data_IF_874070467087
#
_entry.id   IF_874070467087
#
_cell.length_a   1.000
_cell.length_b   1.000
_cell.length_c   1.000
_cell.angle_alpha   90.00
_cell.angle_beta   90.00
_cell.angle_gamma   90.00
#
_symmetry.space_group_name_H-M   'P 1'
#
loop_
_entity.id
_entity.type
_entity.pdbx_description
1 polymer ?
#
# COMPACT_ATOMS: atom_id res chain seq x y z
N UNK A 1 -13.39 -33.83 20.15
CA UNK A 1 -14.05 -32.60 20.66
C UNK A 1 -14.75 -32.36 19.56
N UNK A 2 -16.26 -31.62 18.98
CA UNK A 2 -16.91 -31.03 17.98
C UNK A 2 -16.35 -30.09 17.28
N UNK A 3 -15.61 -30.01 16.30
CA UNK A 3 -15.00 -28.59 15.86
C UNK A 3 -16.06 -27.56 15.75
N UNK A 4 -15.92 -26.50 16.00
CA UNK A 4 -16.60 -25.44 16.10
C UNK A 4 -16.50 -24.24 14.86
N UNK A 5 -15.31 -24.32 14.29
CA UNK A 5 -15.39 -23.25 13.23
C UNK A 5 -14.55 -24.54 11.85
N UNK A 6 -13.77 -25.26 12.64
CA UNK A 6 -12.79 -26.34 11.38
C UNK A 6 -13.57 -27.71 10.87
N UNK A 7 -15.31 -27.49 10.44
CA UNK A 7 -16.04 -28.54 9.97
C UNK A 7 -15.72 -29.35 8.80
N UNK A 8 -15.13 -29.10 8.42
CA UNK A 8 -14.83 -29.23 6.49
C UNK A 8 -13.52 -30.00 6.59
N UNK A 9 -12.65 -30.39 7.67
CA UNK A 9 -11.24 -30.33 8.26
C UNK A 9 -10.28 -29.51 7.00
N UNK A 10 -10.62 -28.28 7.38
CA UNK A 10 -9.58 -27.69 6.40
C UNK A 10 -8.27 -27.38 6.87
N UNK A 11 -7.34 -27.58 5.81
CA UNK A 11 -6.04 -27.53 6.08
C UNK A 11 -5.07 -26.16 6.54
N UNK A 12 -5.86 -25.23 6.40
CA UNK A 12 -4.96 -23.46 6.98
C UNK A 12 -6.35 -22.90 7.68
N UNK A 13 -6.03 -22.20 8.41
CA UNK A 13 -7.03 -21.24 8.47
C UNK A 13 -5.99 -19.96 8.25
N UNK A 14 -6.51 -19.07 7.85
CA UNK A 14 -6.06 -17.85 6.99
C UNK A 14 -7.11 -16.44 7.73
N UNK A 15 -5.94 -15.67 8.37
CA UNK A 15 -6.75 -14.41 9.27
C UNK A 15 -6.46 -13.41 8.57
N UNK A 16 -7.19 -12.92 7.42
CA UNK A 16 -7.30 -11.42 6.73
C UNK A 16 -7.48 -11.86 5.34
N UNK A 17 -8.69 -11.41 5.07
CA UNK A 17 -8.93 -11.68 3.27
C UNK A 17 -7.95 -10.53 2.40
N UNK A 18 -6.83 -10.07 2.81
CA UNK A 18 -6.35 -9.05 2.11
C UNK A 18 -5.50 -9.95 0.85
N UNK A 19 -4.62 -9.00 -0.43
CA UNK A 19 -3.70 -9.94 -1.16
C UNK A 19 -3.33 -10.98 -0.86
N UNK A 20 -2.35 -10.66 0.08
CA UNK A 20 -1.36 -11.81 0.89
C UNK A 20 -2.35 -13.29 1.50
N UNK A 21 -2.90 -13.17 1.74
CA UNK A 21 -4.08 -14.17 2.67
C UNK A 21 -4.78 -15.23 0.99
N UNK A 22 -5.69 -13.99 0.42
CA UNK A 22 -6.26 -14.43 -0.58
C UNK A 22 -5.13 -15.05 -1.35
N UNK A 23 -3.99 -14.50 -1.63
CA UNK A 23 -3.26 -15.05 -3.26
C UNK A 23 -2.65 -16.02 -2.07
N UNK A 24 -2.09 -16.52 -1.32
CA UNK A 24 -1.62 -17.97 -0.57
C UNK A 24 -3.28 -19.15 -0.36
N UNK A 25 -4.17 -18.85 -0.21
CA UNK A 25 -5.12 -19.55 -0.04
C UNK A 25 -5.35 -20.04 -1.26
N UNK A 26 -5.37 -19.31 -2.57
CA UNK A 26 -5.85 -19.58 -3.81
C UNK A 26 -5.12 -20.68 -4.61
N UNK A 27 -3.22 -20.17 -4.13
CA UNK A 27 -2.56 -21.30 -4.63
C UNK A 27 -2.49 -22.31 -3.20
N UNK A 28 -2.66 -22.63 -2.05
CA UNK A 28 -2.95 -24.12 -1.96
C UNK A 28 -4.39 -24.48 -2.21
N UNK A 29 -5.30 -23.65 -2.14
CA UNK A 29 -6.32 -24.77 -3.42
C UNK A 29 -5.91 -25.47 -4.13
N UNK A 30 -4.87 -25.07 -5.36
CA UNK A 30 -4.67 -25.07 -6.59
C UNK A 30 -3.68 -26.56 -6.20
N UNK A 31 -3.19 -27.04 -4.65
CA UNK A 31 -2.52 -27.89 -4.31
C UNK A 31 -3.43 -28.72 -3.61
N UNK A 32 -4.94 -28.56 -3.73
CA UNK A 32 -6.08 -29.30 -3.27
C UNK A 32 -6.27 -29.29 -1.55
N UNK A 33 -5.30 -28.29 -0.92
CA UNK A 33 -5.70 -27.61 0.32
C UNK A 33 -6.93 -26.57 0.34
N UNK A 34 -7.30 -27.14 1.72
CA UNK A 34 -9.05 -26.61 1.83
C UNK A 34 -8.64 -25.27 3.08
N UNK A 35 -8.90 -23.90 3.10
CA UNK A 35 -9.07 -23.37 3.74
C UNK A 35 -9.87 -22.41 3.98
N UNK A 36 -10.10 -22.34 5.46
CA UNK A 36 -10.89 -21.00 5.87
C UNK A 36 -10.27 -19.35 5.70
N UNK A 37 -11.02 -18.40 5.05
CA UNK A 37 -10.47 -17.37 5.50
C UNK A 37 -11.69 -16.64 6.17
N UNK A 38 -10.56 -16.08 7.41
CA UNK A 38 -11.34 -15.23 8.70
C UNK A 38 -11.46 -13.69 8.09
N UNK A 39 -12.15 -12.80 8.05
CA UNK A 39 -12.37 -11.42 7.89
C UNK A 39 -12.92 -10.28 9.16
N UNK A 40 -11.96 -9.68 9.85
CA UNK A 40 -13.15 -8.87 10.85
C UNK A 40 -14.24 -8.01 10.00
N UNK A 41 -13.65 -7.21 8.79
CA UNK A 41 -14.46 -6.66 7.81
C UNK A 41 -15.56 -6.91 7.51
N UNK A 42 -16.82 -7.22 6.90
CA UNK A 42 -18.00 -7.19 5.97
C UNK A 42 -17.63 -7.90 4.78
N UNK A 43 -16.54 -7.84 3.86
CA UNK A 43 -16.03 -8.07 2.89
C UNK A 43 -14.10 -8.26 2.53
N UNK A 44 -14.76 -8.52 1.44
CA UNK A 44 -13.09 -9.14 1.26
C UNK A 44 -11.64 -7.72 0.33
N UNK A 45 -10.68 -8.45 0.57
CA UNK A 45 -9.63 -7.23 -0.41
C UNK A 45 -9.03 -6.29 0.85
N UNK A 46 -9.64 -6.67 2.02
CA UNK A 46 -8.72 -5.50 3.16
C UNK A 46 -8.15 -4.11 2.42
N UNK A 47 -7.24 -3.59 2.46
CA UNK A 47 -7.13 -1.82 2.17
C UNK A 47 -7.11 -1.80 0.50
N UNK A 48 -7.25 -2.84 -0.34
CA UNK A 48 -7.72 -2.97 -1.60
C UNK A 48 -9.04 -2.92 -2.03
N UNK A 49 -9.94 -3.30 -1.21
CA UNK A 49 -11.58 -3.01 -1.29
C UNK A 49 -11.75 -2.19 -2.10
N UNK A 50 -13.09 -2.34 -2.72
CA UNK A 50 -13.49 -1.99 -3.68
C UNK A 50 -14.81 -1.30 -3.71
N UNK A 51 -15.92 -0.76 -3.43
CA UNK A 51 -17.40 -0.71 -4.12
C UNK A 51 -17.59 -0.10 -4.85
N UNK A 52 -19.05 -0.08 -5.87
CA UNK A 52 -19.70 0.47 -6.61
C UNK A 52 -20.96 1.59 -6.26
N UNK A 53 -20.86 2.68 -6.67
CA UNK A 53 -21.61 4.02 -6.32
C UNK A 53 -21.80 4.87 -7.34
N UNK A 54 -23.08 4.84 -7.65
CA UNK A 54 -23.31 5.93 -8.51
C UNK A 54 -22.81 5.53 -10.65
N UNK A 55 -22.22 4.45 -10.61
CA UNK A 55 -21.34 3.49 -11.65
C UNK A 55 -19.96 4.00 -11.54
N UNK A 56 -19.35 4.18 -10.06
CA UNK A 56 -18.09 4.82 -10.08
C UNK A 56 -17.51 3.37 -9.39
N UNK A 57 -16.11 3.41 -9.86
CA UNK A 57 -15.64 2.36 -8.60
C UNK A 57 -14.68 3.13 -7.78
N UNK A 58 -15.09 2.93 -6.20
CA UNK A 58 -14.95 3.81 -5.27
C UNK A 58 -13.26 2.75 -4.29
N UNK A 59 -12.69 3.44 -3.98
CA UNK A 59 -11.28 2.68 -3.60
C UNK A 59 -11.84 3.27 -2.27
N UNK A 60 -12.28 2.36 -0.80
CA UNK A 60 -12.85 2.85 0.63
C UNK A 60 -11.66 3.15 1.44
N UNK A 61 -10.44 2.49 1.25
CA UNK A 61 -9.13 2.65 1.59
C UNK A 61 -7.87 3.93 1.58
N UNK A 62 -8.58 4.32 0.43
CA UNK A 62 -7.45 5.50 -0.24
C UNK A 62 -6.78 4.61 -1.88
N UNK A 63 -6.28 5.76 -2.50
CA UNK A 63 -5.85 5.20 -3.62
C UNK A 63 -4.95 4.14 -3.79
N UNK A 64 -5.30 2.72 -4.20
CA UNK A 64 -4.48 2.15 -5.07
C UNK A 64 -4.65 1.53 -6.49
N UNK A 65 -2.99 2.01 -6.86
CA UNK A 65 -2.84 1.80 -8.66
C UNK A 65 -1.69 0.65 -8.25
N UNK A 66 -2.15 -0.41 -9.54
CA UNK A 66 -1.50 -1.41 -9.78
C UNK A 66 -0.14 -1.11 -10.48
N UNK A 67 1.17 -1.65 -10.08
CA UNK A 67 2.54 -0.87 -10.34
C UNK A 67 3.41 -2.19 -10.82
N UNK A 68 4.02 -2.72 -11.51
CA UNK A 68 5.30 -3.92 -11.56
C UNK A 68 5.95 -3.96 -12.18
N UNK A 69 7.34 -4.33 -12.34
CA UNK A 69 8.56 -4.49 -13.00
C UNK A 69 8.14 -6.00 -13.29
N UNK A 70 7.69 -6.77 -12.32
CA UNK A 70 7.69 -8.35 -12.23
C UNK A 70 6.78 -8.88 -12.89
N UNK A 71 7.14 -9.29 -14.29
CA UNK A 71 6.18 -10.05 -15.04
C UNK A 71 5.39 -11.20 -14.77
N UNK A 72 5.52 -11.95 -13.94
CA UNK A 72 5.12 -12.94 -13.12
C UNK A 72 3.61 -12.26 -12.31
N UNK A 73 3.81 -11.63 -11.18
CA UNK A 73 3.04 -10.70 -10.75
C UNK A 73 1.94 -10.27 -11.37
N UNK A 74 2.50 -9.50 -12.49
CA UNK A 74 1.57 -8.96 -13.50
C UNK A 74 0.85 -10.01 -14.30
N UNK A 75 1.32 -11.08 -14.59
CA UNK A 75 0.51 -11.86 -15.45
C UNK A 75 -0.95 -12.67 -14.79
N UNK A 76 -0.20 -13.06 -13.48
CA UNK A 76 -0.88 -13.61 -12.38
C UNK A 76 -2.50 -12.85 -11.98
N UNK A 77 -2.23 -11.62 -11.56
CA UNK A 77 -3.14 -10.88 -11.70
C UNK A 77 -4.26 -10.40 -12.63
N UNK A 78 -3.66 -10.27 -13.64
CA UNK A 78 -4.66 -10.38 -14.66
C UNK A 78 -5.85 -11.63 -15.31
N UNK A 79 -4.84 -12.78 -14.73
CA UNK A 79 -5.96 -13.98 -14.45
C UNK A 79 -7.66 -13.93 -14.32
N UNK A 80 -7.16 -12.40 -12.80
CA UNK A 80 -9.04 -12.47 -12.71
C UNK A 80 -9.31 -10.96 -13.00
N UNK A 81 -8.05 -9.99 -13.44
CA UNK A 81 -9.32 -9.20 -13.94
C UNK A 81 -8.62 -8.39 -15.47
N UNK A 82 -9.30 -7.76 -15.78
CA UNK A 82 -8.85 -7.09 -17.36
C UNK A 82 -8.42 -5.35 -16.46
N UNK A 83 -6.87 -5.58 -16.99
CA UNK A 83 -6.03 -3.88 -16.65
C UNK A 83 -6.33 -3.13 -17.44
N UNK A 84 -7.11 -1.63 -17.37
CA UNK A 84 -6.78 -0.60 -17.74
C UNK A 84 -5.22 -0.20 -18.03
N UNK A 85 -5.26 0.95 -18.82
CA UNK A 85 -4.00 1.25 -19.44
C UNK A 85 -3.60 2.74 -18.36
N UNK A 86 -3.91 2.65 -17.32
CA UNK A 86 -4.26 3.97 -16.46
C UNK A 86 -2.55 4.16 -16.06
N UNK A 87 -2.23 5.39 -15.92
CA UNK A 87 -0.77 5.63 -15.93
C UNK A 87 -1.06 6.74 -14.63
N UNK A 88 -0.51 6.69 -13.38
CA UNK A 88 -0.81 7.53 -12.42
C UNK A 88 0.05 8.86 -12.53
N UNK A 89 -0.59 10.02 -12.75
CA UNK A 89 -0.09 11.33 -12.96
C UNK A 89 -0.78 12.54 -12.08
N UNK A 90 -0.06 12.30 -10.78
CA UNK A 90 -0.56 12.94 -9.74
C UNK A 90 -0.19 14.83 -9.76
N UNK A 91 -0.87 15.60 -9.59
CA UNK A 91 -0.63 16.67 -9.00
C UNK A 91 -0.14 17.42 -7.86
N UNK A 92 0.33 18.09 -7.46
CA UNK A 92 0.71 18.94 -6.45
C UNK A 92 -0.03 20.16 -6.42
N UNK A 93 -1.00 20.63 -5.35
CA UNK A 93 -1.15 21.75 -5.26
C UNK A 93 -0.68 22.65 -3.79
N UNK A 94 0.20 23.61 -4.16
CA UNK A 94 0.88 24.44 -3.33
C UNK A 94 -0.08 25.93 -2.93
N UNK A 95 -0.92 26.20 -2.43
CA UNK A 95 -1.42 27.44 -1.90
C UNK A 95 -2.29 27.88 -3.00
N UNK A 96 -2.40 27.28 -4.37
CA UNK A 96 -3.51 27.53 -5.46
C UNK A 96 -2.14 27.33 -6.70
N UNK A 97 -1.16 26.93 -6.82
CA UNK A 97 0.06 26.82 -7.57
C UNK A 97 -0.09 25.13 -7.68
N UNK A 98 -0.40 24.65 -9.19
CA UNK A 98 -0.53 23.69 -9.23
C UNK A 98 0.81 22.57 -9.93
N UNK A 99 1.31 22.10 -9.75
CA UNK A 99 2.74 21.19 -9.64
C UNK A 99 2.54 20.15 -10.56
N UNK A 100 3.02 19.35 -11.52
CA UNK A 100 3.47 17.82 -11.76
C UNK A 100 4.58 17.10 -10.98
N UNK A 101 3.73 15.72 -10.22
CA UNK A 101 4.73 14.97 -9.43
C UNK A 101 4.73 13.77 -10.69
N UNK A 102 5.96 13.13 -10.53
CA UNK A 102 6.90 13.56 -9.73
C UNK A 102 8.33 14.47 -10.25
N UNK A 103 9.06 14.69 -9.48
CA UNK A 103 9.66 15.81 -9.92
C UNK A 103 10.38 15.87 -11.05
N UNK A 104 10.13 16.21 -12.05
CA UNK A 104 10.48 16.59 -13.18
C UNK A 104 10.74 17.58 -14.43
N UNK A 105 10.82 17.72 -15.54
CA UNK A 105 10.93 19.03 -16.09
C UNK A 105 9.45 19.61 -16.21
N UNK A 106 8.72 19.44 -15.94
CA UNK A 106 7.12 20.08 -16.19
C UNK A 106 7.43 20.77 -14.67
N UNK A 107 8.01 20.23 -13.78
CA UNK A 107 7.48 20.65 -12.31
C UNK A 107 8.76 21.73 -12.12
N UNK A 108 9.99 21.42 -12.79
CA UNK A 108 11.43 22.56 -12.63
C UNK A 108 10.86 23.95 -14.11
N UNK A 109 10.57 23.61 -15.33
CA UNK A 109 10.03 24.40 -15.49
C UNK A 109 8.81 25.75 -15.00
N UNK A 110 7.87 24.42 -14.51
CA UNK A 110 6.66 25.82 -13.75
C UNK A 110 7.07 26.30 -12.33
N UNK A 111 8.54 25.76 -12.15
CA UNK A 111 9.55 26.14 -10.62
C UNK A 111 10.27 27.21 -10.66
N UNK A 112 10.72 27.21 -12.04
CA UNK A 112 11.93 28.48 -12.38
C UNK A 112 11.99 28.96 -14.17
N UNK A 113 10.91 28.34 -14.48
CA UNK A 113 11.35 28.59 -15.75
C UNK A 113 12.16 28.05 -16.81
N UNK A 114 12.82 26.90 -16.19
CA UNK A 114 14.18 26.26 -17.04
C UNK A 114 13.11 25.19 -17.94
N UNK A 115 14.01 25.70 -19.42
CA UNK A 115 13.36 24.39 -20.16
C UNK A 115 14.42 23.23 -20.46
N UNK A 116 15.60 23.03 -20.40
CA UNK A 116 16.38 22.40 -20.64
C UNK A 116 16.99 21.75 -19.36
N UNK A 117 17.50 20.49 -19.41
CA UNK A 117 18.21 19.55 -18.10
C UNK A 117 18.92 20.14 -17.24
N UNK A 118 20.13 21.03 -18.32
CA UNK A 118 21.16 21.95 -17.89
C UNK A 118 20.79 22.76 -16.89
N UNK A 119 19.82 23.73 -17.68
CA UNK A 119 19.28 24.70 -16.96
C UNK A 119 18.50 24.42 -15.29
N UNK A 120 17.76 23.21 -15.10
CA UNK A 120 17.03 22.81 -14.00
C UNK A 120 18.15 22.12 -13.38
N UNK A 121 19.06 21.57 -13.57
CA UNK A 121 20.05 21.02 -13.04
C UNK A 121 20.83 22.34 -12.07
N UNK A 122 21.63 23.25 -13.04
CA UNK A 122 22.03 24.45 -12.67
C UNK A 122 21.33 24.94 -11.19
N UNK A 123 20.46 25.16 -11.58
CA UNK A 123 19.19 25.88 -10.61
C UNK A 123 19.38 25.01 -9.28
N UNK A 124 19.08 23.46 -9.36
CA UNK A 124 19.35 22.10 -8.47
C UNK A 124 20.95 22.39 -7.53
N UNK A 125 21.92 22.50 -8.52
CA UNK A 125 23.07 22.94 -7.48
C UNK A 125 23.03 23.98 -7.01
N UNK A 126 22.67 25.43 -7.50
CA UNK A 126 23.12 26.48 -6.57
C UNK A 126 22.14 26.58 -5.79
N UNK A 127 21.15 25.80 -5.29
CA UNK A 127 20.30 25.67 -4.02
C UNK A 127 21.06 24.96 -3.21
N UNK A 128 21.43 23.81 -3.85
CA UNK A 128 22.11 23.08 -2.89
C UNK A 128 23.23 23.65 -2.32
N UNK A 129 24.05 24.00 -2.83
CA UNK A 129 25.64 25.28 -2.74
C UNK A 129 24.92 26.19 -1.59
N UNK A 130 24.02 26.49 -1.30
CA UNK A 130 23.27 27.73 -0.69
C UNK A 130 23.07 27.11 0.63
N UNK A 131 22.47 26.07 0.95
CA UNK A 131 21.32 25.33 1.85
C UNK A 131 22.22 24.26 2.49
N UNK A 132 23.66 24.02 1.84
CA UNK A 132 24.09 22.96 2.31
C UNK A 132 25.75 22.80 2.61
N UNK A 133 26.04 24.26 2.35
CA UNK A 133 27.57 24.81 2.64
C UNK A 133 27.62 24.63 4.18
N UNK A 134 26.70 24.55 5.61
CA UNK A 134 27.21 24.25 6.75
C UNK A 134 27.36 22.69 6.68
N UNK A 135 27.04 21.90 5.78
CA UNK A 135 26.97 20.50 5.75
C UNK A 135 29.16 20.32 5.77
N UNK A 136 29.45 20.66 4.81
CA UNK A 136 30.67 20.14 4.36
C UNK A 136 30.53 18.66 3.76
N UNK A 137 31.05 17.56 4.20
CA UNK A 137 31.16 16.49 4.07
C UNK A 137 30.84 15.14 4.48
N UNK A 138 29.57 15.86 5.49
CA UNK A 138 28.33 14.79 6.41
C UNK A 138 27.53 14.47 5.53
N UNK A 139 27.07 13.34 5.52
CA UNK A 139 25.82 12.68 5.30
C UNK A 139 24.61 13.28 5.78
N UNK A 140 23.82 13.41 5.25
CA UNK A 140 21.81 14.01 5.45
C UNK A 140 22.05 13.70 6.78
N UNK A 141 21.03 13.90 8.01
CA UNK A 141 20.79 13.72 9.22
C UNK A 141 19.29 13.66 8.98
N UNK A 142 18.53 13.97 8.40
CA UNK A 142 17.12 14.32 8.63
C UNK A 142 16.37 14.41 7.22
N UNK A 143 15.15 14.24 7.15
CA UNK A 143 14.12 14.04 5.85
C UNK A 143 14.47 15.53 5.34
N UNK A 144 14.74 16.63 5.83
CA UNK A 144 14.67 17.59 5.46
C UNK A 144 16.10 18.38 4.96
N UNK A 145 17.46 17.61 5.57
CA UNK A 145 18.69 17.99 4.55
C UNK A 145 18.67 16.93 3.91
N UNK A 146 18.18 15.78 3.96
CA UNK A 146 18.15 14.92 2.82
C UNK A 146 17.18 15.40 1.56
N UNK A 147 15.91 16.13 1.48
CA UNK A 147 15.29 16.65 0.27
C UNK A 147 16.38 17.45 -0.44
N UNK A 148 16.52 18.59 0.56
CA UNK A 148 17.23 19.53 0.14
C UNK A 148 18.35 19.05 -0.76
N UNK A 149 19.07 17.92 -0.11
CA UNK A 149 20.51 17.64 -1.16
C UNK A 149 20.12 16.65 -2.17
N UNK A 150 18.42 16.80 -2.47
CA UNK A 150 18.37 16.27 -3.62
C UNK A 150 17.92 16.70 -4.82
N UNK A 151 17.03 17.88 -4.50
CA UNK A 151 15.78 18.73 -5.12
C UNK A 151 16.09 20.29 -4.75
N UNK A 152 17.13 20.65 -4.06
CA UNK A 152 17.29 21.98 -3.52
C UNK A 152 15.62 22.51 -2.50
N UNK A 153 15.99 23.72 -2.16
CA UNK A 153 15.24 24.42 -0.94
C UNK A 153 13.93 24.52 -1.47
N UNK A 154 13.65 25.03 -2.63
CA UNK A 154 12.21 25.35 -3.43
C UNK A 154 11.39 24.86 -3.53
N UNK A 155 11.74 23.09 -4.08
CA UNK A 155 10.96 22.08 -4.30
C UNK A 155 10.75 21.54 -2.52
N UNK A 156 11.69 21.48 -1.90
CA UNK A 156 11.77 20.77 -0.60
C UNK A 156 10.36 21.84 0.21
N UNK A 157 10.37 23.33 0.34
CA UNK A 157 9.51 24.36 0.90
C UNK A 157 7.67 23.71 0.43
N UNK A 158 8.24 23.88 -0.97
CA UNK A 158 6.61 23.75 -1.62
C UNK A 158 5.77 22.81 -1.81
N UNK A 159 7.02 21.47 -2.03
CA UNK A 159 6.17 20.07 -2.56
C UNK A 159 6.65 19.05 -1.76
N UNK A 160 7.43 19.05 -0.33
CA UNK A 160 7.70 18.34 0.42
C UNK A 160 7.27 18.49 1.71
N UNK A 161 7.90 19.88 2.08
CA UNK A 161 8.00 20.06 3.93
C UNK A 161 6.50 20.02 4.39
N UNK A 162 5.85 20.89 4.16
CA UNK A 162 4.16 21.15 4.48
C UNK A 162 3.54 19.03 4.39
N UNK A 163 3.24 18.82 3.43
CA UNK A 163 2.97 17.41 2.73
C UNK A 163 3.41 16.56 3.83
N UNK A 164 4.89 16.23 4.07
CA UNK A 164 5.32 15.20 5.04
C UNK A 164 5.39 15.46 6.75
N UNK A 165 5.11 17.04 6.76
CA UNK A 165 5.00 17.22 8.47
C UNK A 165 3.28 16.57 8.87
N UNK A 166 2.28 17.01 7.76
CA UNK A 166 0.96 16.50 8.04
C UNK A 166 1.01 15.53 8.05
N UNK A 167 1.62 14.51 6.92
CA UNK A 167 1.61 12.97 6.64
C UNK A 167 1.69 12.34 8.00
N UNK A 168 3.05 13.01 8.39
CA UNK A 168 3.97 11.88 9.65
C UNK A 168 3.50 13.03 10.92
N UNK A 169 2.98 14.07 11.28
CA UNK A 169 2.60 14.39 12.22
C UNK A 169 3.83 14.90 12.90
N UNK A 170 5.09 14.99 12.20
CA UNK A 170 6.77 15.48 13.26
C UNK A 170 7.22 15.89 12.18
N UNK A 171 8.32 17.12 12.31
CA UNK A 171 9.21 18.26 11.71
C UNK A 171 9.48 16.91 10.97
N UNK A 172 9.89 17.54 9.67
CA UNK A 172 10.95 17.32 8.75
C UNK A 172 12.82 16.85 8.98
N UNK A 173 12.94 17.67 10.33
CA UNK A 173 14.10 17.62 11.31
C UNK A 173 14.29 16.53 12.31
N UNK A 174 13.13 16.03 12.28
CA UNK A 174 12.62 14.91 13.16
C UNK A 174 12.85 13.68 12.62
N UNK A 175 12.54 13.42 11.48
CA UNK A 175 12.40 12.65 10.63
C UNK A 175 13.53 11.63 9.99
N UNK A 176 13.60 10.84 9.83
CA UNK A 176 15.03 9.64 9.17
C UNK A 176 14.83 10.00 8.11
N UNK A 177 16.50 10.23 7.29
CA UNK A 177 16.55 10.57 6.21
C UNK A 177 16.66 10.05 4.95
N UNK A 178 16.03 8.36 5.03
CA UNK A 178 16.08 7.25 4.43
C UNK A 178 14.28 7.75 3.74
N UNK A 179 13.48 8.46 4.57
CA UNK A 179 12.14 8.09 4.42
C UNK A 179 11.97 8.85 3.15
N UNK A 180 12.57 9.91 2.18
CA UNK A 180 12.86 10.30 1.04
C UNK A 180 13.53 9.96 0.10
N UNK A 181 14.26 8.97 0.17
CA UNK A 181 14.86 8.20 -0.74
C UNK A 181 14.46 7.94 -2.51
N UNK A 182 13.40 7.51 -2.01
CA UNK A 182 11.68 6.77 -3.11
C UNK A 182 11.74 7.82 -3.90
N UNK A 183 12.04 9.35 -3.89
CA UNK A 183 11.89 9.91 -4.52
C UNK A 183 12.04 10.48 -6.17
N UNK A 184 11.74 9.92 -7.86
CA UNK A 184 12.47 10.42 -8.87
C UNK A 184 12.45 11.66 -8.88
N UNK A 185 13.67 12.34 -9.39
CA UNK A 185 14.14 13.29 -9.52
C UNK A 185 14.83 12.75 -11.27
N UNK A 186 13.63 13.46 -12.10
CA UNK A 186 14.32 13.57 -13.60
C UNK A 186 14.12 14.74 -14.39
N UNK A 187 15.47 14.26 -15.08
CA UNK A 187 15.23 15.49 -15.97
C UNK A 187 14.48 15.18 -17.82
N UNK A 188 13.82 14.89 -17.64
CA UNK A 188 12.98 14.46 -18.98
C UNK A 188 11.60 14.95 -18.61
N UNK A 189 10.77 15.42 -19.65
CA UNK A 189 9.40 15.63 -19.39
C UNK A 189 8.62 14.48 -19.20
N UNK A 190 8.11 13.94 -18.01
CA UNK A 190 7.56 12.26 -17.68
C UNK A 190 6.78 12.61 -16.38
N UNK A 191 5.09 12.63 -16.53
CA UNK A 191 5.02 12.96 -15.41
C UNK A 191 4.33 11.53 -14.87
N UNK A 192 4.74 10.22 -15.28
CA UNK A 192 4.19 8.82 -14.99
C UNK A 192 5.11 8.80 -13.48
N UNK A 193 3.84 8.80 -12.67
CA UNK A 193 4.50 8.79 -11.08
C UNK A 193 5.08 7.70 -10.70
N UNK A 194 5.12 6.59 -11.28
CA UNK A 194 5.79 4.99 -11.49
C UNK A 194 6.78 5.16 -12.67
N UNK A 195 8.30 4.21 -11.83
CA UNK A 195 9.07 3.79 -13.36
C UNK A 195 8.67 2.32 -13.81
N UNK A 196 7.84 1.82 -13.16
CA UNK A 196 7.81 0.58 -13.53
C UNK A 196 6.96 0.30 -14.83
N UNK A 197 7.22 -0.85 -15.54
CA UNK A 197 6.51 -1.30 -16.82
C UNK A 197 5.55 -1.75 -16.66
N UNK A 198 4.57 -2.28 -16.02
CA UNK A 198 3.29 -2.90 -15.88
C UNK A 198 2.48 -1.95 -14.70
N UNK A 199 1.36 -1.27 -15.31
CA UNK A 199 0.65 -0.09 -14.65
C UNK A 199 -0.49 -0.19 -15.32
N UNK A 200 -1.31 -0.19 -14.21
CA UNK A 200 -3.26 -0.08 -14.01
C UNK A 200 -3.85 -0.29 -13.02
N UNK A 201 -5.52 0.09 -13.69
CA UNK A 201 -6.21 -0.42 -12.49
C UNK A 201 -7.08 -1.37 -13.30
N UNK A 202 -7.36 -2.50 -12.15
CA UNK A 202 -8.74 -3.61 -12.87
C UNK A 202 -10.00 -2.79 -12.81
N UNK A 203 -10.64 -3.18 -14.21
CA UNK A 203 -11.40 -2.52 -14.29
C UNK A 203 -12.60 -3.40 -13.65
N UNK A 204 -13.30 -1.98 -12.96
CA UNK A 204 -14.54 -2.50 -11.95
C UNK A 204 -14.16 -3.10 -10.50
N UNK A 205 -13.02 -2.17 -10.66
CA UNK A 205 -12.06 -2.88 -9.13
C UNK A 205 -11.50 -3.83 -8.62
N UNK A 206 -10.77 -3.66 -7.60
CA UNK A 206 -10.46 -4.70 -6.92
C UNK A 206 -10.58 -6.05 -6.76
N UNK A 207 -11.74 -5.73 -5.34
CA UNK A 207 -12.86 -6.80 -5.19
C UNK A 207 -13.03 -7.86 -5.82
N UNK A 208 -13.26 -7.86 -7.06
CA UNK A 208 -13.49 -8.70 -7.85
C UNK A 208 -12.54 -9.59 -8.16
N UNK A 209 -11.05 -9.24 -7.76
CA UNK A 209 -9.56 -10.07 -8.10
C UNK A 209 -9.74 -11.56 -7.01
N UNK A 210 -10.38 -11.11 -5.71
CA UNK A 210 -10.40 -12.02 -4.94
C UNK A 210 -11.54 -13.14 -4.96
N UNK A 211 -12.74 -12.12 -5.35
CA UNK A 211 -14.12 -12.75 -5.69
C UNK A 211 -13.79 -14.29 -6.51
N UNK A 212 -13.09 -13.55 -7.35
CA UNK A 212 -13.00 -14.78 -8.88
C UNK A 212 -11.63 -16.19 -8.12
N UNK A 213 -10.64 -15.73 -7.38
CA UNK A 213 -9.72 -16.73 -6.59
C UNK A 213 -10.91 -17.33 -5.92
N UNK A 214 -11.85 -17.26 -5.12
CA UNK A 214 -12.93 -17.92 -3.99
C UNK A 214 -13.39 -18.77 -5.32
N UNK A 215 -14.10 -18.32 -6.60
CA UNK A 215 -15.24 -19.13 -7.20
C UNK A 215 -13.91 -20.23 -7.83
N UNK A 216 -12.98 -19.98 -8.08
CA UNK A 216 -11.98 -20.57 -9.35
C UNK A 216 -11.11 -21.50 -8.12
N UNK A 217 -11.41 -21.87 -6.87
CA UNK A 217 -10.86 -22.53 -6.11
C UNK A 217 -11.91 -24.04 -5.88
N UNK A 218 -12.93 -24.19 -6.57
CA UNK A 218 -13.93 -25.02 -7.18
C UNK A 218 -14.25 -25.45 -5.33
N UNK A 219 -14.47 -24.57 -4.79
CA UNK A 219 -15.34 -24.91 -3.10
C UNK A 219 -14.06 -25.13 -2.17
N UNK A 220 -12.79 -24.61 -2.20
CA UNK A 220 -11.54 -25.13 -1.57
C UNK A 220 -11.60 -23.86 -0.78
N UNK A 221 -12.18 -23.05 -0.79
CA UNK A 221 -11.60 -22.09 -0.11
C UNK A 221 -13.37 -21.42 0.37
N UNK A 222 -13.53 -21.10 1.71
CA UNK A 222 -14.65 -20.89 2.60
C UNK A 222 -14.43 -19.45 2.84
N UNK A 223 -15.12 -18.15 3.29
CA UNK A 223 -14.75 -16.93 3.25
C UNK A 223 -15.99 -16.84 4.99
N UNK A 224 -15.22 -16.30 6.09
CA UNK A 224 -15.74 -15.75 7.01
C UNK A 224 -15.81 -14.10 7.37
N UNK A 225 -16.74 -13.10 6.79
CA UNK A 225 -16.35 -12.26 6.97
C UNK A 225 -16.78 -12.01 8.75
N UNK A 226 -16.92 -10.72 8.53
CA UNK A 226 -17.40 -10.27 9.97
C UNK A 226 -16.91 -10.93 11.78
N UNK A 227 -15.63 -11.76 11.48
CA UNK A 227 -14.86 -12.64 12.57
C UNK A 227 -13.79 -11.90 13.03
N UNK A 228 -13.45 -11.78 13.89
CA UNK A 228 -12.06 -11.07 14.19
C UNK A 228 -11.77 -12.65 15.08
N UNK A 229 -10.46 -12.87 14.83
CA UNK A 229 -9.47 -14.13 15.29
C UNK A 229 -9.59 -14.01 16.46
N UNK A 230 -9.32 -12.38 17.15
CA UNK A 230 -8.94 -12.74 18.86
C UNK A 230 -10.11 -13.17 19.71
N UNK A 231 -11.74 -13.11 18.86
CA UNK A 231 -13.13 -12.77 19.97
C UNK A 231 -12.95 -14.67 19.87
N UNK A 232 -12.34 -15.51 19.25
CA UNK A 232 -12.30 -16.89 19.48
C UNK A 232 -10.95 -17.74 19.05
N UNK A 233 -10.17 -16.82 19.36
CA UNK A 233 -8.14 -16.98 18.98
C UNK A 233 -8.03 -18.93 19.91
N UNK A 234 -8.22 -19.13 21.07
CA UNK A 234 -8.11 -20.15 21.72
C UNK A 234 -8.68 -21.69 20.91
N UNK A 235 -9.91 -20.99 20.28
CA UNK A 235 -10.40 -22.13 19.76
C UNK A 235 -9.65 -22.14 17.96
N UNK A 236 -9.65 -21.59 17.59
CA UNK A 236 -8.81 -21.38 16.28
C UNK A 236 -7.66 -21.83 16.20
N UNK A 237 -6.63 -21.82 17.54
CA UNK A 237 -5.49 -21.81 17.58
C UNK A 237 -5.06 -23.91 18.10
N UNK A 238 -6.56 -24.29 18.62
CA UNK A 238 -6.51 -25.81 18.74
C UNK A 238 -7.55 -26.49 17.73
N UNK A 239 -8.01 -25.97 16.92
CA UNK A 239 -8.87 -26.50 15.97
C UNK A 239 -8.30 -26.56 14.54
N UNK A 240 -7.39 -25.73 14.26
CA UNK A 240 -6.77 -25.38 12.78
C UNK A 240 -5.36 -25.86 12.97
N UNK A 241 -4.78 -27.56 12.15
CA UNK A 241 -3.30 -27.50 11.94
C UNK A 241 -2.73 -26.37 11.47
N UNK A 242 -2.34 -25.90 11.00
CA UNK A 242 -1.73 -24.58 9.61
C UNK A 242 -2.62 -23.16 10.31
N UNK A 243 -1.94 -22.20 10.29
CA UNK A 243 -2.62 -20.83 10.44
C UNK A 243 -1.85 -19.51 9.62
N UNK A 244 -2.18 -19.21 8.81
CA UNK A 244 -1.13 -17.64 8.14
C UNK A 244 -2.04 -17.05 8.76
N UNK A 245 -1.60 -16.15 9.31
CA UNK A 245 -1.82 -14.71 10.07
C UNK A 245 -1.44 -13.63 9.39
N UNK A 246 -2.24 -12.46 8.70
CA UNK A 246 -1.76 -11.17 8.19
C UNK A 246 -2.10 -10.26 9.08
N UNK A 247 -2.66 -9.97 10.19
CA UNK A 247 -2.89 -8.76 10.92
C UNK A 247 -1.54 -8.63 11.76
N UNK A 248 -1.57 -7.68 12.67
CA UNK A 248 -0.68 -6.72 13.51
C UNK A 248 -0.17 -7.95 14.69
N UNK A 249 1.33 -8.41 14.26
CA UNK A 249 2.13 -9.38 14.94
C UNK A 249 2.08 -8.86 16.29
N UNK A 250 2.24 -7.45 16.89
CA UNK A 250 2.38 -7.14 18.59
C UNK A 250 0.81 -7.61 19.03
N UNK A 251 -0.14 -7.23 17.85
CA UNK A 251 -1.42 -7.74 18.81
C UNK A 251 -1.59 -9.48 18.59
N UNK A 252 -1.11 -10.18 18.10
CA UNK A 252 -0.74 -11.49 18.12
C UNK A 252 -0.68 -11.63 19.49
N UNK A 253 0.69 -11.29 19.59
CA UNK A 253 1.38 -11.21 20.94
C UNK A 253 0.41 -11.05 22.22
N UNK A 254 0.04 -10.06 22.30
CA UNK A 254 -0.74 -9.14 23.18
C UNK A 254 -0.13 -8.45 23.71
N UNK A 255 0.52 -7.87 22.83
CA UNK A 255 1.76 -6.56 22.59
C UNK A 255 2.98 -6.77 23.92
N UNK A 256 3.26 -7.75 24.35
CA UNK A 256 4.52 -7.80 25.14
C UNK A 256 5.26 -7.61 25.55
N UNK A 257 6.62 -7.33 24.09
CA UNK A 257 7.20 -6.68 23.98
C UNK A 257 7.22 -5.07 23.46
N UNK A 258 5.90 -4.48 23.85
CA UNK A 258 5.48 -2.95 23.47
C UNK A 258 4.93 -2.87 22.14
N UNK A 259 3.67 -2.11 21.69
CA UNK A 259 3.40 -1.67 20.46
C UNK A 259 4.47 -0.84 19.51
N UNK A 260 3.85 -1.56 18.56
CA UNK A 260 4.41 -1.11 16.82
C UNK A 260 3.31 -0.01 16.55
N UNK A 261 4.40 0.94 16.25
CA UNK A 261 3.93 1.97 15.72
C UNK A 261 3.44 2.58 15.12
N UNK A 262 2.51 2.54 14.28
CA UNK A 262 1.62 3.36 12.74
C UNK A 262 1.05 4.18 12.83
N UNK A 263 0.93 4.56 11.51
CA UNK A 263 0.33 5.72 11.64
C UNK A 263 -0.97 5.51 10.13
N UNK A 264 -2.11 6.11 10.86
CA UNK A 264 -3.44 5.98 10.43
C UNK A 264 -3.95 7.25 9.51
N UNK A 265 -4.87 6.82 8.63
CA UNK A 265 -5.56 7.71 7.83
C UNK A 265 -7.65 7.58 8.03
N UNK A 266 -7.77 8.76 7.73
CA UNK A 266 -9.32 9.28 7.86
C UNK A 266 -9.60 9.35 6.65
N UNK A 267 -10.51 8.65 5.57
CA UNK A 267 -11.46 9.21 4.42
C UNK A 267 -12.58 9.60 4.97
N UNK A 268 -12.89 10.92 4.17
CA UNK A 268 -14.40 11.46 3.91
C UNK A 268 -15.06 11.99 2.20
N UNK A 269 -15.56 10.86 2.29
CA UNK A 269 -15.86 10.59 0.92
C UNK A 269 -17.26 11.46 0.09
N UNK A 270 -17.29 12.29 -0.87
CA UNK A 270 -18.76 13.18 -1.44
C UNK A 270 -18.50 12.88 -2.24
N UNK A 271 -20.47 12.76 -2.63
CA UNK A 271 -20.73 12.57 -4.44
C UNK A 271 -20.59 13.97 -4.70
N UNK A 272 -20.38 14.61 -5.80
CA UNK A 272 -20.85 15.72 -6.48
C UNK A 272 -21.61 15.67 -7.51
N UNK A 273 -22.75 16.66 -7.71
CA UNK A 273 -23.16 16.85 -9.28
C UNK A 273 -22.78 17.24 -10.19
N UNK A 274 -21.28 16.94 -10.72
CA UNK A 274 -20.50 17.30 -11.75
C UNK A 274 -20.08 16.08 -12.44
N UNK A 275 -19.57 16.34 -13.73
CA UNK A 275 -18.69 15.24 -14.31
C UNK A 275 -17.40 15.19 -13.90
N UNK A 276 -16.68 16.33 -13.60
CA UNK A 276 -15.71 16.59 -13.55
C UNK A 276 -15.72 18.17 -12.37
N UNK A 277 -14.79 17.06 -11.29
CA UNK A 277 -14.45 18.14 -9.70
C UNK A 277 -12.89 18.44 -10.05
N UNK A 278 -12.07 17.92 -10.23
CA UNK A 278 -10.57 17.88 -9.89
C UNK A 278 -9.86 18.20 -11.76
N UNK A 279 -10.05 17.24 -12.34
CA UNK A 279 -9.89 17.02 -13.52
C UNK A 279 -8.78 15.66 -13.61
N UNK A 280 -8.46 15.28 -12.22
CA UNK A 280 -7.27 14.50 -12.30
C UNK A 280 -7.65 13.22 -11.05
N UNK A 281 -6.92 12.08 -11.16
CA UNK A 281 -7.25 10.78 -10.12
C UNK A 281 -6.86 11.24 -8.93
N UNK A 282 -5.48 11.98 -8.79
CA UNK A 282 -5.20 12.44 -7.26
C UNK A 282 -4.53 13.83 -7.19
N UNK A 283 -5.24 14.82 -6.53
CA UNK A 283 -4.37 15.99 -6.21
C UNK A 283 -3.60 15.94 -4.74
N UNK A 284 -2.56 15.98 -4.67
CA UNK A 284 -1.84 16.06 -3.25
C UNK A 284 -2.08 17.85 -2.54
N UNK A 285 -2.35 18.38 -1.35
CA UNK A 285 -2.45 19.30 -1.06
C UNK A 285 -1.26 19.42 -0.16
N UNK A 286 0.11 20.48 -0.25
CA UNK A 286 1.23 20.00 0.12
C UNK A 286 1.50 21.38 0.99
N UNK A 287 0.60 22.40 1.06
CA UNK A 287 0.63 23.23 2.19
C UNK A 287 0.19 23.09 3.58
N UNK A 288 0.90 23.28 4.61
CA UNK A 288 0.75 23.13 5.78
C UNK A 288 -0.56 23.64 6.26
N UNK A 289 -1.44 24.47 5.75
CA UNK A 289 -2.57 25.12 6.26
C UNK A 289 -4.01 24.36 5.79
N UNK A 290 -3.62 22.95 4.87
CA UNK A 290 -4.68 22.60 4.15
C UNK A 290 -4.86 21.15 4.98
N UNK A 291 -5.98 20.82 5.98
CA UNK A 291 -5.90 19.92 6.64
C UNK A 291 -6.02 18.42 6.06
N UNK A 292 -6.14 18.10 5.12
CA UNK A 292 -5.76 16.69 4.20
C UNK A 292 -4.92 16.66 3.52
N UNK A 293 -4.51 15.85 3.31
CA UNK A 293 -3.28 15.48 2.37
C UNK A 293 -3.10 15.48 1.28
N UNK A 294 -4.26 14.81 0.65
CA UNK A 294 -4.53 14.32 -0.95
C UNK A 294 -6.83 14.40 -1.01
N UNK A 295 -6.70 15.13 -2.16
CA UNK A 295 -7.92 14.97 -2.84
C UNK A 295 -8.39 13.34 -4.01
N UNK A 296 -8.83 12.45 -3.85
CA UNK A 296 -8.54 11.36 -5.06
C UNK A 296 -10.36 12.02 -5.53
N UNK A 297 -10.18 11.68 -6.90
CA UNK A 297 -11.78 11.47 -7.67
C UNK A 297 -11.30 10.39 -8.80
N UNK A 298 -12.67 9.47 -8.07
CA UNK A 298 -12.61 8.09 -8.56
C UNK A 298 -12.95 7.60 -9.96
N UNK A 299 -13.94 8.73 -10.90
CA UNK A 299 -13.84 8.16 -12.20
C UNK A 299 -12.90 8.45 -13.43
N UNK A 300 -11.75 9.05 -12.50
CA UNK A 300 -10.50 9.04 -12.94
C UNK A 300 -9.76 8.09 -13.31
N UNK A 301 -9.84 6.50 -12.46
CA UNK A 301 -9.13 5.79 -12.13
C UNK A 301 -9.08 4.67 -13.23
N UNK A 302 -10.85 4.17 -13.76
CA UNK A 302 -10.74 3.02 -14.18
C UNK A 302 -11.85 3.96 -15.37
N UNK A 303 -12.58 5.16 -15.39
CA UNK A 303 -13.70 5.77 -16.45
C UNK A 303 -14.77 5.57 -16.19
N UNK A 304 -15.50 4.79 -15.32
CA UNK A 304 -16.67 4.44 -15.02
C UNK A 304 -17.53 5.39 -13.96
N UNK A 305 -18.31 5.75 -14.90
CA UNK A 305 -19.22 6.73 -13.93
C UNK A 305 -20.12 7.27 -14.50
N UNK A 306 -21.20 7.01 -13.78
CA UNK A 306 -23.12 7.80 -14.46
C UNK A 306 -23.35 9.15 -14.97
N UNK A 307 -23.99 9.86 -15.37
CA UNK A 307 -23.84 10.79 -15.91
C UNK A 307 -23.87 12.19 -14.98
N UNK A 308 -23.13 12.99 -15.08
CA UNK A 308 -23.84 13.92 -14.40
C UNK A 308 -23.04 14.07 -12.60
N UNK A 309 -22.06 12.75 -12.68
CA UNK A 309 -22.07 12.57 -10.96
C UNK A 309 -20.34 12.09 -11.12
N UNK A 310 -19.76 12.32 -9.96
CA UNK A 310 -18.32 11.75 -9.54
C UNK A 310 -18.47 12.14 -8.07
N UNK A 311 -17.74 11.13 -7.53
CA UNK A 311 -17.41 11.12 -6.05
C UNK A 311 -15.74 11.25 -5.82
N UNK A 312 -15.80 12.49 -5.36
CA UNK A 312 -14.34 12.74 -4.20
C UNK A 312 -14.05 12.22 -2.92
N UNK A 313 -13.20 11.54 -2.79
CA UNK A 313 -12.70 11.34 -1.30
C UNK A 313 -11.18 12.44 -0.86
N UNK A 314 -11.70 13.02 0.26
CA UNK A 314 -10.44 13.57 1.03
C UNK A 314 -9.27 12.56 2.19
N UNK A 315 -8.52 12.40 2.02
CA UNK A 315 -7.76 12.15 2.86
C UNK A 315 -7.04 12.68 4.06
N UNK A 316 -7.12 12.27 5.41
CA UNK A 316 -6.68 13.01 6.39
C UNK A 316 -6.08 11.81 7.03
N UNK A 317 -4.21 12.32 7.27
CA UNK A 317 -3.44 12.05 8.37
C UNK A 317 -4.15 11.93 9.69
N UNK A 318 -3.87 11.05 10.42
CA UNK A 318 -3.71 10.41 11.89
C UNK A 318 -3.62 9.99 12.77
N UNK A 319 -2.75 10.05 14.16
CA UNK A 319 -2.42 9.24 14.61
C UNK A 319 -3.11 7.50 15.27
N UNK A 320 -2.23 6.96 14.80
CA UNK A 320 -3.16 5.56 14.85
C UNK A 320 -2.96 5.36 16.27
N UNK A 321 -4.29 4.59 16.65
CA UNK A 321 -4.50 3.34 18.06
C UNK A 321 -5.38 2.47 17.83
N UNK A 322 -5.02 1.69 18.78
CA UNK A 322 -5.99 0.62 18.39
C UNK A 322 -7.15 -0.03 18.21
N UNK A 323 -8.28 1.81 18.09
CA UNK A 323 -9.42 1.52 17.47
C UNK A 323 -9.92 2.17 15.88
N UNK A 324 -8.68 2.07 15.33
CA UNK A 324 -8.23 2.81 13.92
C UNK A 324 -6.95 1.69 13.39
N UNK A 325 -7.69 1.54 11.54
CA UNK A 325 -6.98 1.13 10.72
C UNK A 325 -5.38 1.42 10.83
N UNK A 326 -4.55 0.12 11.47
CA UNK A 326 -3.31 0.22 10.95
C UNK A 326 -2.76 0.39 9.28
N UNK A 327 -2.05 1.80 9.01
CA UNK A 327 -1.89 1.57 7.44
C UNK A 327 -0.39 1.64 7.29
N UNK A 328 0.33 2.84 7.80
CA UNK A 328 1.77 3.05 7.42
C UNK A 328 2.25 2.72 8.38
N UNK A 329 3.38 1.29 8.65
CA UNK A 329 4.38 1.21 9.92
C UNK A 329 5.12 2.14 10.06
N UNK A 330 5.65 2.56 11.61
CA UNK A 330 7.30 3.65 11.65
C UNK A 330 7.71 2.99 11.76
N UNK A 331 8.92 3.47 10.57
CA UNK A 331 10.13 2.84 10.51
C UNK A 331 11.28 3.33 11.37
N UNK A 332 11.56 2.93 12.67
CA UNK A 332 12.61 3.92 12.81
C UNK A 332 13.64 2.32 14.14
N UNK A 333 14.18 2.97 14.33
CA UNK A 333 15.19 2.27 15.64
C UNK A 333 14.18 1.16 17.10
N UNK A 334 13.88 1.84 17.19
CA UNK A 334 12.74 1.42 18.69
C UNK A 334 11.60 0.11 17.47
N UNK A 335 11.10 0.13 16.28
CA UNK A 335 10.24 -0.33 16.25
C UNK A 335 10.68 -1.02 15.43
N UNK A 336 11.74 -1.49 14.48
CA UNK A 336 12.62 -2.18 14.33
C UNK A 336 12.96 -3.33 15.29
N UNK A 337 13.38 -2.74 16.41
CA UNK A 337 13.82 -3.85 17.94
C UNK A 337 12.94 -4.76 18.32
N UNK A 338 11.89 -3.79 18.51
CA UNK A 338 10.39 -4.57 19.02
C UNK A 338 10.03 -5.92 18.11
N UNK A 339 10.00 -5.35 16.67
CA UNK A 339 9.61 -6.34 15.48
C UNK A 339 10.36 -7.32 15.42
N UNK A 340 12.00 -6.94 15.53
CA UNK A 340 12.75 -8.58 15.41
C UNK A 340 12.35 -9.41 17.33
N UNK A 341 11.91 -9.01 18.12
CA UNK A 341 11.70 -9.72 19.46
C UNK A 341 10.27 -10.25 18.99
N UNK A 342 8.92 -9.80 18.40
CA UNK A 342 8.03 -10.51 18.15
C UNK A 342 8.78 -11.33 16.93
N UNK A 343 9.29 -11.43 15.86
CA UNK A 343 9.62 -11.91 14.84
C UNK A 343 10.35 -13.42 15.52
N UNK A 344 11.27 -12.90 16.04
CA UNK A 344 11.60 -14.42 16.98
C UNK A 344 10.68 -15.05 17.65
N UNK A 345 10.13 -14.62 18.48
CA UNK A 345 9.10 -15.32 19.31
C UNK A 345 7.86 -16.29 18.42
N UNK A 346 7.61 -15.44 17.61
CA UNK A 346 6.98 -16.01 16.41
C UNK A 346 7.80 -17.49 15.88
N UNK A 347 8.93 -17.59 15.21
CA UNK A 347 9.78 -18.92 14.63
C UNK A 347 9.67 -19.66 15.96
N UNK A 348 10.02 -19.38 17.23
CA UNK A 348 10.35 -20.06 18.25
C UNK A 348 8.87 -20.47 19.23
N UNK A 349 8.00 -20.20 19.24
CA UNK A 349 7.47 -20.63 19.83
C UNK A 349 5.95 -20.70 19.32
N UNK A 350 5.65 -20.52 17.94
CA UNK A 350 4.60 -20.85 17.35
C UNK A 350 4.68 -20.91 15.70
N UNK A 351 5.52 -22.27 15.35
CA UNK A 351 6.00 -22.66 14.20
C UNK A 351 4.89 -23.25 13.60
N UNK A 352 3.46 -23.39 14.24
CA UNK A 352 2.40 -23.57 13.42
C UNK A 352 1.74 -22.57 12.82
N UNK A 353 2.12 -21.42 13.26
CA UNK A 353 1.45 -20.36 12.19
C UNK A 353 2.56 -19.16 11.45
N UNK A 354 2.12 -19.03 10.40
CA UNK A 354 2.79 -18.12 9.18
C UNK A 354 2.53 -16.67 9.65
N UNK A 355 3.45 -15.83 9.80
CA UNK A 355 3.34 -14.44 9.65
C UNK A 355 3.78 -13.92 8.35
N UNK A 356 2.45 -13.30 7.56
CA UNK A 356 2.64 -12.48 6.17
C UNK A 356 2.14 -10.88 6.16
N UNK A 357 2.05 -10.87 4.94
CA UNK A 357 1.47 -9.21 4.21
C UNK A 357 2.11 -8.05 5.24
N UNK A 358 1.67 -7.42 5.64
CA UNK A 358 1.96 -5.89 5.47
C UNK A 358 2.17 -5.52 7.33
N UNK A 359 1.05 -5.91 8.03
CA UNK A 359 0.92 -5.80 9.63
C UNK A 359 1.30 -7.14 9.57
N UNK A 360 1.62 -8.40 9.79
CA UNK A 360 2.27 -9.65 10.22
C UNK A 360 3.92 -9.41 10.17
N UNK A 361 4.31 -8.52 9.18
CA UNK A 361 5.54 -8.32 8.62
C UNK A 361 6.31 -7.19 9.40
N UNK A 362 5.52 -6.23 9.67
CA UNK A 362 5.86 -5.05 10.40
C UNK A 362 6.36 -3.98 8.91
N UNK A 363 5.84 -4.14 7.72
CA UNK A 363 6.84 -3.80 6.59
C UNK A 363 6.02 -2.95 5.33
N UNK A 364 6.09 -1.87 5.18
CA UNK A 364 5.42 -1.31 4.20
C UNK A 364 5.78 -1.86 2.64
N UNK A 365 4.68 -2.63 2.38
CA UNK A 365 4.73 -3.51 0.91
C UNK A 365 3.62 -2.62 0.09
N UNK A 366 3.96 -2.30 -1.48
CA UNK A 366 3.11 -2.30 -2.23
C UNK A 366 2.51 -3.27 -2.60
N UNK A 367 1.74 -3.21 -3.69
CA UNK A 367 0.87 -4.25 -4.26
C UNK A 367 1.24 -5.52 -4.53
N UNK A 368 2.16 -5.36 -5.72
CA UNK A 368 2.96 -6.06 -6.24
C UNK A 368 4.28 -7.13 -5.66
N UNK A 369 4.69 -6.21 -4.56
CA UNK A 369 5.56 -6.80 -3.47
C UNK A 369 4.77 -8.26 -1.86
N UNK A 370 3.59 -7.37 -2.16
CA UNK A 370 2.60 -8.72 -1.40
C UNK A 370 2.23 -9.49 -2.32
N UNK A 371 2.20 -9.45 -3.22
CA UNK A 371 1.99 -10.80 -4.28
C UNK A 371 3.12 -11.75 -4.45
N UNK A 372 4.29 -11.08 -4.52
CA UNK A 372 5.46 -11.36 -4.64
C UNK A 372 5.66 -12.39 -3.28
N UNK A 373 5.25 -11.83 -2.15
CA UNK A 373 6.08 -12.04 -0.76
C UNK A 373 4.61 -13.36 -0.47
N UNK A 374 3.65 -13.16 -0.57
CA UNK A 374 2.85 -14.51 -0.89
C UNK A 374 3.45 -15.57 -1.67
N UNK A 375 3.72 -15.36 -2.73
CA UNK A 375 4.40 -16.35 -3.90
C UNK A 375 5.85 -17.24 -3.51
N UNK A 376 6.22 -16.32 -2.51
CA UNK A 376 7.75 -16.95 -1.66
C UNK A 376 7.63 -17.46 -0.61
N UNK A 377 6.25 -17.15 0.14
CA UNK A 377 5.59 -17.92 1.00
C UNK A 377 4.59 -19.41 0.98
N UNK A 378 4.26 -18.97 -0.49
CA UNK A 378 3.54 -20.63 -1.00
C UNK A 378 5.18 -21.67 -1.35
N UNK A 379 6.37 -21.09 -1.80
CA UNK A 379 7.27 -21.78 -1.94
C UNK A 379 7.80 -22.35 -0.92
N UNK A 380 8.01 -21.37 0.22
CA UNK A 380 8.75 -22.02 1.25
C UNK A 380 7.54 -23.46 1.74
N UNK A 381 6.29 -23.37 2.07
CA UNK A 381 5.02 -24.00 2.99
C UNK A 381 5.12 -24.95 1.66
N UNK A 382 4.99 -25.13 0.76
CA UNK A 382 4.53 -26.07 -0.28
C UNK A 382 6.10 -26.95 -0.93
N UNK A 383 7.01 -26.18 -0.59
CA UNK A 383 8.91 -26.97 -1.52
C UNK A 383 8.33 -26.24 -2.81
N UNK A 384 7.99 -25.62 -3.46
CA UNK A 384 7.59 -25.38 -5.08
C UNK A 384 9.45 -24.86 -5.56
N UNK A 385 9.39 -25.35 -6.26
CA UNK A 385 10.79 -24.59 -7.36
C UNK A 385 10.71 -23.58 -7.05
N UNK A 386 12.51 -22.77 -7.35
CA UNK A 386 12.07 -21.25 -7.71
C UNK A 386 12.25 -20.87 -8.93
N UNK A 387 12.12 -21.79 -10.04
CA UNK A 387 11.59 -21.98 -11.45
C UNK A 387 10.38 -21.90 -11.60
N UNK A 388 9.65 -22.61 -10.86
CA UNK A 388 8.18 -22.51 -10.71
C UNK A 388 7.34 -21.29 -11.24
N UNK A 389 6.03 -20.68 -12.52
CA UNK A 389 6.08 -19.96 -12.40
C UNK A 389 4.24 -19.61 -11.93
N UNK A 390 4.41 -19.02 -11.19
CA UNK A 390 2.79 -19.19 -10.55
C UNK A 390 1.37 -18.72 -11.65
N UNK A 391 1.73 -17.91 -12.70
CA UNK A 391 0.68 -17.53 -13.65
C UNK A 391 0.82 -18.52 -14.60
N UNK A 392 2.00 -18.90 -14.96
CA UNK A 392 2.15 -19.58 -16.41
C UNK A 392 2.34 -21.01 -15.99
N UNK A 393 2.45 -21.98 -14.82
CA UNK A 393 2.89 -23.41 -14.74
C UNK A 393 1.64 -23.64 -13.94
N UNK A 394 1.49 -25.02 -14.04
CA UNK A 394 0.04 -25.91 -14.19
C UNK A 394 0.98 -26.76 -12.79
N UNK A 395 0.48 -26.63 -11.01
CA UNK A 395 0.46 -27.32 -10.46
C UNK A 395 -0.01 -28.59 -10.88
N UNK A 396 0.99 -30.09 -10.68
CA UNK A 396 0.79 -31.33 -11.08
C UNK A 396 0.20 -32.24 -9.83
#
# INVERSE_FOLDING_TARGET
MTKQFNTKNYDYLVVGAGPFGMTFAYEAAKRGKRSLVIEKRAFVGGNTHTHTEDGITVHDFGAHIFHTDNKEVWDYVRQFAEFNGFQNQVIANYKGDLYNLPFNMNTFYQMWGTKTPDEARAKIEEQKAAALSELGDRQPRNLEEQAISLIGTDIYQKLIKGYTEKQWGRKATELPAFIIKRLPVRFIYDNNYFNHRYQGIPVGGYTQIFEKMIERSNGLIDVMTDTDFFEHREVFMDEFPRILYTGMIDQFFDYKFGELEYRSLRFESETKDSDNYQGNAVINYTDAQTPYTRVMEWRHFDGLADEGKTIITKEYPQDWDRSKEAYYPVNNERNTEIYKQYAKEARQNHPEVIFGGRLGKYRYFDMDQVFNDAFNTVRDEFKVDDQFNFAHDVVK
#
